data_IF_050073999651
#
_entry.id   IF_050073999651
#
_cell.length_a   1.000
_cell.length_b   1.000
_cell.length_c   1.000
_cell.angle_alpha   90.00
_cell.angle_beta   90.00
_cell.angle_gamma   90.00
#
_symmetry.space_group_name_H-M   'P 1'
#
loop_
_entity.id
_entity.type
_entity.pdbx_description
1 polymer ?
#
# COMPACT_ATOMS: atom_id res chain seq x y z
N UNK A 1 -33.90 11.39 -21.79
CA UNK A 1 -33.37 11.60 -20.83
C UNK A 1 -33.15 10.81 -19.62
N UNK A 2 -31.84 10.37 -18.90
CA UNK A 2 -31.94 9.80 -18.27
C UNK A 2 -31.39 11.05 -16.88
N UNK A 3 -32.40 11.03 -15.70
CA UNK A 3 -32.48 11.58 -14.57
C UNK A 3 -31.51 11.23 -14.12
N UNK A 4 -30.22 12.12 -13.66
CA UNK A 4 -29.23 12.20 -12.72
C UNK A 4 -29.56 11.99 -10.97
N UNK A 5 -30.12 11.24 -10.61
CA UNK A 5 -30.80 11.55 -9.21
C UNK A 5 -29.47 11.63 -8.71
N UNK A 6 -29.21 12.92 -7.80
CA UNK A 6 -28.20 13.31 -7.38
C UNK A 6 -28.25 12.74 -6.26
N UNK A 7 -27.35 12.70 -5.73
CA UNK A 7 -26.73 11.95 -4.26
C UNK A 7 -26.72 13.23 -3.55
N UNK A 8 -27.59 13.11 -2.05
CA UNK A 8 -27.56 14.13 -1.15
C UNK A 8 -26.17 13.68 -0.66
N UNK A 9 -25.05 14.55 -0.47
CA UNK A 9 -23.95 15.22 -0.11
C UNK A 9 -23.62 15.77 1.60
N UNK A 10 -23.27 14.63 2.39
CA UNK A 10 -23.27 14.95 3.87
C UNK A 10 -21.57 15.03 3.97
N UNK A 11 -21.23 16.25 4.94
CA UNK A 11 -19.78 16.24 5.21
C UNK A 11 -19.85 15.99 6.86
N UNK A 12 -18.76 14.82 7.64
CA UNK A 12 -18.54 14.38 8.71
C UNK A 12 -17.41 14.60 9.08
N UNK A 13 -16.99 15.93 10.35
CA UNK A 13 -16.01 15.67 10.91
C UNK A 13 -15.68 15.19 12.51
N UNK A 14 -14.79 14.14 12.49
CA UNK A 14 -15.00 13.01 13.59
C UNK A 14 -14.02 13.40 14.70
N UNK A 15 -14.68 13.56 15.41
CA UNK A 15 -14.17 13.65 17.15
C UNK A 15 -14.18 12.12 17.66
N UNK A 16 -13.60 12.60 18.96
CA UNK A 16 -13.67 10.97 20.11
C UNK A 16 -14.99 10.95 20.34
N UNK A 17 -15.60 12.49 20.78
CA UNK A 17 -16.80 11.94 22.00
C UNK A 17 -18.04 12.19 20.58
N UNK A 18 -17.99 12.86 19.97
CA UNK A 18 -19.14 13.12 18.73
C UNK A 18 -18.86 13.64 17.40
N UNK A 19 -19.88 13.71 16.35
CA UNK A 19 -19.80 13.62 15.01
C UNK A 19 -20.33 15.04 14.97
N UNK A 20 -19.59 15.96 14.03
CA UNK A 20 -19.86 17.39 13.58
C UNK A 20 -20.36 17.06 11.88
N UNK A 21 -21.68 16.99 12.18
CA UNK A 21 -22.09 16.77 10.42
C UNK A 21 -23.01 17.66 9.92
N UNK A 22 -22.73 17.68 8.10
CA UNK A 22 -23.08 19.02 7.89
C UNK A 22 -24.16 18.70 6.19
N UNK A 23 -25.37 18.53 6.46
CA UNK A 23 -26.09 18.03 5.09
C UNK A 23 -26.66 19.42 3.70
N UNK A 24 -25.23 19.40 2.82
CA UNK A 24 -25.63 20.49 1.90
C UNK A 24 -27.06 20.78 1.26
N UNK A 25 -27.82 19.77 1.13
CA UNK A 25 -29.44 20.28 0.84
C UNK A 25 -30.10 20.80 1.35
N UNK A 26 -29.82 20.31 2.75
CA UNK A 26 -30.95 21.20 3.69
C UNK A 26 -29.93 22.41 4.40
N UNK A 27 -28.94 22.31 4.34
CA UNK A 27 -27.96 23.04 5.08
C UNK A 27 -28.09 23.05 6.46
N UNK A 28 -28.10 21.73 6.85
CA UNK A 28 -28.47 21.38 8.43
C UNK A 28 -26.98 21.19 8.98
N UNK A 29 -26.52 21.44 9.91
CA UNK A 29 -25.62 21.11 10.76
C UNK A 29 -26.50 20.87 12.13
N UNK A 30 -25.69 18.91 12.80
CA UNK A 30 -26.20 18.17 13.43
C UNK A 30 -24.56 18.08 14.41
N UNK A 31 -24.97 17.92 15.84
CA UNK A 31 -23.86 17.13 16.61
C UNK A 31 -24.49 15.61 16.76
N UNK A 32 -24.12 14.80 16.64
CA UNK A 32 -24.06 13.14 17.25
C UNK A 32 -23.17 12.87 17.85
N UNK A 33 -23.38 11.98 18.97
CA UNK A 33 -22.66 11.05 19.55
C UNK A 33 -22.15 9.99 18.87
N UNK A 34 -20.60 10.08 19.53
CA UNK A 34 -19.50 9.02 18.88
C UNK A 34 -19.85 7.71 19.35
N UNK A 35 -21.72 6.78 19.04
CA UNK A 35 -21.53 5.91 19.91
C UNK A 35 -22.48 4.84 18.47
N UNK A 36 -21.90 3.72 18.23
CA UNK A 36 -22.63 2.95 17.22
C UNK A 36 -24.25 2.70 17.49
N UNK A 37 -25.22 2.87 18.90
CA UNK A 37 -26.35 3.23 18.56
C UNK A 37 -27.06 4.65 18.37
N UNK A 38 -26.26 5.55 18.57
CA UNK A 38 -26.54 7.08 17.90
C UNK A 38 -26.20 7.15 16.04
N UNK A 39 -25.15 6.48 15.89
CA UNK A 39 -24.82 6.79 14.32
C UNK A 39 -25.74 5.60 13.80
N UNK A 40 -26.04 4.67 14.24
CA UNK A 40 -27.16 3.71 13.78
C UNK A 40 -29.00 4.77 13.86
N UNK A 41 -28.85 5.36 14.38
CA UNK A 41 -30.25 6.28 14.42
C UNK A 41 -30.52 7.53 13.25
N UNK A 42 -28.78 7.89 13.78
CA UNK A 42 -28.54 8.91 12.65
C UNK A 42 -28.58 8.66 11.28
N UNK A 43 -27.81 7.50 11.05
CA UNK A 43 -28.07 7.02 9.56
C UNK A 43 -28.92 6.85 8.56
N UNK A 44 -30.46 6.33 10.22
CA UNK A 44 -31.39 5.91 9.30
C UNK A 44 -32.31 7.11 8.78
N UNK A 45 -32.17 8.19 9.38
CA UNK A 45 -32.51 10.12 9.19
C UNK A 45 -32.08 10.29 7.89
N UNK A 46 -30.80 10.20 7.03
CA UNK A 46 -30.14 10.58 6.42
C UNK A 46 -31.14 10.08 4.63
N UNK A 47 -31.55 11.35 3.85
CA UNK A 47 -32.19 10.95 2.70
C UNK A 47 -31.37 9.82 1.70
N UNK A 48 -32.01 9.39 1.17
CA UNK A 48 -31.71 8.60 -0.10
C UNK A 48 -31.55 8.73 -1.71
N UNK A 49 -30.92 8.53 -2.59
CA UNK A 49 -29.73 8.20 -2.30
C UNK A 49 -28.59 9.11 -1.85
N UNK A 50 -27.50 8.65 -0.90
CA UNK A 50 -26.38 10.13 -0.10
C UNK A 50 -25.27 8.95 0.03
N UNK A 51 -24.33 10.42 -0.22
CA UNK A 51 -22.71 9.80 -0.43
C UNK A 51 -22.08 11.50 1.27
N UNK A 52 -21.38 10.40 1.83
CA UNK A 52 -20.40 10.80 3.27
C UNK A 52 -18.62 10.69 2.76
N UNK A 53 -18.70 12.01 3.12
CA UNK A 53 -17.25 12.76 3.71
C UNK A 53 -16.57 12.96 5.21
N UNK A 54 -15.74 11.85 5.00
CA UNK A 54 -15.46 11.99 6.67
C UNK A 54 -14.21 12.23 6.91
N UNK A 55 -13.54 13.14 7.47
CA UNK A 55 -12.26 13.07 7.64
C UNK A 55 -11.45 12.27 8.23
N UNK A 56 -10.46 11.26 8.07
CA UNK A 56 -9.80 10.34 8.64
C UNK A 56 -8.86 10.65 9.91
N UNK A 57 -9.76 11.20 10.90
CA UNK A 57 -8.60 11.78 12.24
C UNK A 57 -8.72 10.23 13.13
N UNK A 58 -7.49 9.50 12.66
CA UNK A 58 -6.92 8.85 13.94
C UNK A 58 -7.74 7.29 13.97
N UNK A 59 -8.38 6.64 15.40
CA UNK A 59 -9.48 5.13 14.89
C UNK A 59 -10.53 5.17 14.61
N UNK A 60 -11.14 6.86 15.27
CA UNK A 60 -12.58 7.15 15.55
C UNK A 60 -13.31 7.33 14.61
N UNK A 61 -13.18 7.30 13.55
CA UNK A 61 -14.22 6.99 11.95
C UNK A 61 -14.26 6.30 11.66
N UNK A 62 -13.58 4.59 12.05
CA UNK A 62 -13.84 3.28 11.83
C UNK A 62 -15.55 2.62 11.73
N UNK A 63 -15.98 3.19 13.33
CA UNK A 63 -17.51 2.51 13.48
C UNK A 63 -18.17 3.27 12.90
N UNK A 64 -17.77 5.19 12.28
CA UNK A 64 -19.58 5.44 11.60
C UNK A 64 -19.07 4.96 9.91
N UNK A 65 -17.70 4.84 9.35
CA UNK A 65 -17.58 4.30 8.17
C UNK A 65 -17.92 3.22 7.85
N UNK A 66 -17.69 1.96 8.81
CA UNK A 66 -17.94 0.66 8.55
C UNK A 66 -20.08 0.43 8.91
N UNK A 67 -20.38 1.19 9.24
CA UNK A 67 -22.11 1.56 9.61
C UNK A 67 -22.70 2.05 8.48
N UNK A 68 -22.09 3.11 8.06
CA UNK A 68 -22.59 3.57 6.79
C UNK A 68 -22.14 3.06 5.75
N UNK A 69 -21.37 2.05 5.24
CA UNK A 69 -21.11 1.53 3.99
C UNK A 69 -22.02 0.18 4.38
N UNK A 70 -22.25 -0.22 5.62
CA UNK A 70 -23.21 -1.55 5.53
C UNK A 70 -24.79 -0.77 5.47
N UNK A 71 -25.05 0.17 5.65
CA UNK A 71 -26.61 0.73 5.52
C UNK A 71 -26.53 1.37 4.04
N UNK A 72 -25.87 0.87 3.12
CA UNK A 72 -25.64 1.11 1.43
C UNK A 72 -25.42 2.38 1.17
N UNK A 73 -24.30 3.53 1.89
CA UNK A 73 -24.34 4.46 1.71
C UNK A 73 -22.85 4.90 0.67
N UNK A 74 -22.53 5.48 -0.14
CA UNK A 74 -21.48 5.44 -0.40
C UNK A 74 -20.25 6.48 0.39
N UNK A 75 -19.37 5.99 1.31
CA UNK A 75 -18.15 6.99 1.96
C UNK A 75 -17.33 7.28 1.19
N UNK A 76 -16.46 8.10 1.77
CA UNK A 76 -15.40 8.78 1.17
C UNK A 76 -14.48 9.48 2.55
N UNK A 77 -13.47 8.53 2.59
CA UNK A 77 -12.85 9.20 3.50
C UNK A 77 -11.44 10.12 2.67
N UNK A 78 -11.63 11.39 3.66
CA UNK A 78 -10.65 12.50 3.38
C UNK A 78 -9.49 12.68 4.23
N UNK A 79 -8.43 13.05 3.76
CA UNK A 79 -7.40 13.20 4.45
C UNK A 79 -7.04 14.78 4.99
N UNK A 80 -7.00 14.99 6.42
CA UNK A 80 -6.48 16.29 6.92
C UNK A 80 -5.54 17.00 6.45
N UNK A 81 -4.79 16.33 5.78
CA UNK A 81 -3.73 17.42 5.11
C UNK A 81 -4.49 17.81 3.74
N UNK A 82 -5.18 17.10 3.08
CA UNK A 82 -5.62 17.52 1.66
C UNK A 82 -6.87 18.53 2.36
N UNK A 83 -8.06 17.92 3.37
CA UNK A 83 -8.33 18.82 3.25
C UNK A 83 -8.46 20.61 3.55
N UNK A 84 -6.78 20.89 4.71
CA UNK A 84 -6.08 21.71 4.93
C UNK A 84 -5.89 22.66 3.90
N UNK A 85 -5.47 21.83 2.86
CA UNK A 85 -5.21 22.53 1.58
C UNK A 85 -6.09 23.37 0.70
N UNK A 86 -7.17 21.99 0.55
CA UNK A 86 -8.30 23.21 -0.39
C UNK A 86 -9.17 23.91 0.83
N UNK A 87 -9.10 23.72 2.16
CA UNK A 87 -9.10 24.91 2.51
C UNK A 87 -8.80 26.28 2.47
N UNK A 88 -7.11 26.75 2.36
CA UNK A 88 -6.48 27.30 1.95
C UNK A 88 -6.59 27.85 0.42
N UNK A 89 -7.02 26.98 -0.29
CA UNK A 89 -7.53 27.17 -2.10
C UNK A 89 -8.62 28.06 -1.86
N UNK A 90 -9.57 27.66 -0.91
CA UNK A 90 -11.19 28.38 -1.26
C UNK A 90 -11.31 29.39 -0.72
N UNK A 91 -9.96 30.20 0.29
CA UNK A 91 -10.16 31.58 0.69
C UNK A 91 -10.50 31.08 2.44
N UNK A 92 -10.80 29.69 2.94
CA UNK A 92 -11.14 29.71 4.08
C UNK A 92 -9.86 29.95 5.10
N UNK A 93 -10.26 31.10 6.36
CA UNK A 93 -9.51 31.13 7.41
C UNK A 93 -10.10 31.09 8.52
N UNK A 94 -10.99 30.82 8.97
CA UNK A 94 -11.95 29.93 9.93
C UNK A 94 -11.31 28.43 10.47
N UNK A 95 -11.18 27.67 11.08
CA UNK A 95 -10.98 26.57 11.28
C UNK A 95 -12.06 26.25 12.49
N UNK A 96 -12.91 25.68 12.09
CA UNK A 96 -14.10 24.47 13.58
C UNK A 96 -14.47 23.93 12.97
N UNK A 97 -14.49 22.78 13.94
CA UNK A 97 -15.62 22.02 13.08
C UNK A 97 -16.79 21.10 12.30
N UNK A 98 -17.72 22.27 12.44
CA UNK A 98 -18.52 23.27 11.88
C UNK A 98 -18.11 23.23 9.99
N UNK A 99 -17.55 24.21 10.56
CA UNK A 99 -16.54 24.80 8.74
C UNK A 99 -16.02 23.50 8.47
N UNK A 100 -15.57 22.50 8.88
CA UNK A 100 -14.70 21.56 8.24
C UNK A 100 -15.70 20.37 8.04
N UNK A 101 -16.74 20.24 8.50
CA UNK A 101 -18.00 19.36 8.26
C UNK A 101 -18.40 19.93 6.58
N UNK A 102 -18.79 21.19 6.84
CA UNK A 102 -19.32 22.22 5.40
C UNK A 102 -17.81 22.01 4.10
N UNK A 103 -16.64 22.19 4.99
CA UNK A 103 -15.68 21.61 3.89
C UNK A 103 -15.59 20.75 3.21
N UNK A 104 -15.90 19.29 3.90
CA UNK A 104 -16.03 18.00 3.48
C UNK A 104 -16.56 17.59 2.68
N UNK A 105 -17.85 18.07 3.22
CA UNK A 105 -19.48 18.27 1.75
C UNK A 105 -19.14 19.02 0.64
N UNK A 106 -18.91 20.28 0.73
CA UNK A 106 -17.98 20.87 -0.56
C UNK A 106 -17.15 20.29 -1.38
N UNK A 107 -16.18 19.77 -0.17
CA UNK A 107 -14.79 19.02 -1.38
C UNK A 107 -15.53 17.79 -2.27
N UNK A 108 -16.18 17.11 -1.51
CA UNK A 108 -16.80 15.70 -2.30
C UNK A 108 -17.77 16.20 -3.42
N UNK A 109 -18.62 17.12 -3.19
CA UNK A 109 -19.49 17.99 -4.16
C UNK A 109 -18.59 18.26 -5.48
N UNK A 110 -17.77 18.75 -5.28
CA UNK A 110 -17.26 19.16 -6.13
C UNK A 110 -15.73 18.08 -6.51
N UNK A 111 -15.61 17.31 -6.06
CA UNK A 111 -13.90 16.29 -6.40
C UNK A 111 -14.56 14.73 -6.62
N UNK A 112 -15.70 14.74 -6.09
CA UNK A 112 -16.26 13.03 -6.25
C UNK A 112 -16.00 12.12 -7.63
N UNK A 113 -15.97 12.87 -8.67
CA UNK A 113 -15.55 12.07 -10.06
C UNK A 113 -13.84 11.80 -9.89
N UNK A 114 -12.88 12.19 -9.36
CA UNK A 114 -11.95 12.03 -8.72
C UNK A 114 -11.88 11.13 -7.47
N UNK A 115 -12.43 10.72 -7.04
CA UNK A 115 -12.11 10.37 -5.49
C UNK A 115 -12.83 8.69 -5.85
N UNK A 116 -12.48 7.78 -5.18
CA UNK A 116 -12.77 6.19 -4.78
C UNK A 116 -13.59 6.54 -3.31
N UNK A 117 -14.83 5.96 -3.59
CA UNK A 117 -15.93 5.38 -2.57
C UNK A 117 -15.00 4.81 -1.81
N UNK A 118 -14.67 4.32 -0.11
CA UNK A 118 -13.85 3.48 0.73
C UNK A 118 -14.92 2.20 0.35
N UNK A 119 -14.00 1.20 0.39
CA UNK A 119 -14.64 -0.35 0.85
C UNK A 119 -13.73 -0.69 2.38
N UNK A 120 -14.20 -1.78 2.61
CA UNK A 120 -14.24 -2.14 4.13
C UNK A 120 -12.59 -3.05 3.71
N UNK A 121 -11.06 -2.40 4.52
CA UNK A 121 -10.64 -3.50 3.61
C UNK A 121 -10.82 -5.29 4.19
N UNK A 122 -10.42 -6.32 3.40
CA UNK A 122 -10.38 -7.42 4.21
C UNK A 122 -9.89 -7.60 5.47
N UNK A 123 -10.67 -8.29 6.23
CA UNK A 123 -10.50 -8.47 7.98
C UNK A 123 -8.78 -8.99 8.28
N UNK A 124 -8.20 -9.76 7.99
CA UNK A 124 -6.41 -9.77 7.76
C UNK A 124 -5.98 -8.45 7.65
N UNK A 125 -5.98 -7.78 6.76
CA UNK A 125 -5.26 -6.78 6.74
C UNK A 125 -5.02 -5.63 7.87
N UNK A 126 -6.42 -5.51 8.97
CA UNK A 126 -6.54 -4.88 9.88
C UNK A 126 -5.77 -5.55 11.19
N UNK A 127 -5.72 -6.59 11.39
CA UNK A 127 -4.74 -7.73 12.15
C UNK A 127 -3.33 -7.57 11.84
N UNK A 128 -2.78 -7.75 10.57
CA UNK A 128 -1.25 -7.79 10.14
C UNK A 128 -1.21 -6.17 10.74
N UNK A 129 -1.88 -4.73 9.93
CA UNK A 129 -1.64 -3.57 10.43
C UNK A 129 -1.39 -3.27 11.86
N UNK A 130 -2.24 -3.76 12.74
CA UNK A 130 -1.97 -3.12 13.96
C UNK A 130 -0.73 -4.30 14.54
N UNK A 131 -0.40 -5.91 14.16
CA UNK A 131 0.94 -6.02 14.69
C UNK A 131 2.20 -5.67 14.43
N UNK A 132 2.28 -5.30 13.33
CA UNK A 132 3.56 -4.85 12.36
C UNK A 132 3.79 -3.63 13.27
N UNK A 133 2.60 -2.69 13.43
CA UNK A 133 2.71 -1.09 14.33
C UNK A 133 2.95 -1.36 15.48
N UNK A 134 2.68 -2.36 16.29
CA UNK A 134 2.92 -2.74 17.80
C UNK A 134 4.42 -3.48 17.99
N UNK A 135 4.65 -3.98 16.96
CA UNK A 135 6.04 -4.77 16.92
C UNK A 135 7.12 -3.47 16.62
N UNK A 136 6.78 -2.43 15.55
CA UNK A 136 7.39 -1.17 15.75
C UNK A 136 7.74 -0.30 16.70
N UNK A 137 6.66 -0.10 17.56
CA UNK A 137 6.65 0.37 18.41
C UNK A 137 7.76 0.01 19.76
N UNK A 138 7.32 -1.81 19.99
CA UNK A 138 7.96 -2.49 20.35
C UNK A 138 9.76 -2.41 20.46
N UNK A 139 10.12 -2.11 19.21
CA UNK A 139 11.49 -2.58 18.67
C UNK A 139 12.15 -0.78 18.80
N UNK A 140 11.14 0.17 18.79
CA UNK A 140 11.72 1.66 19.04
C UNK A 140 11.96 1.53 20.36
N UNK A 141 10.88 1.03 21.11
CA UNK A 141 10.98 1.00 22.94
C UNK A 141 12.29 0.50 23.68
N UNK A 142 12.61 -0.29 22.89
CA UNK A 142 13.56 -1.37 23.03
C UNK A 142 14.99 -0.72 22.81
N UNK A 143 14.74 -0.18 21.47
CA UNK A 143 16.32 0.21 20.71
C UNK A 143 16.53 1.75 21.83
N UNK A 144 15.05 2.58 22.31
CA UNK A 144 15.82 4.01 22.81
C UNK A 144 16.24 3.38 24.08
N UNK A 145 15.81 2.41 24.97
CA UNK A 145 16.39 1.88 26.06
C UNK A 145 17.69 1.54 26.34
N UNK A 146 18.07 0.44 25.00
CA UNK A 146 19.48 0.18 25.35
C UNK A 146 20.10 1.21 24.67
N UNK A 147 19.89 2.15 24.16
CA UNK A 147 21.14 3.64 23.85
C UNK A 147 21.09 4.33 25.21
N UNK A 148 20.04 4.75 26.03
CA UNK A 148 20.23 5.50 27.18
C UNK A 148 20.30 4.62 28.21
N UNK A 149 20.89 3.02 28.33
CA UNK A 149 21.20 2.31 29.36
C UNK A 149 22.71 1.70 29.11
N UNK A 150 23.65 1.99 28.32
CA UNK A 150 24.27 1.57 27.75
C UNK A 150 25.76 1.80 28.58
N UNK A 151 25.43 3.16 29.63
CA UNK A 151 26.73 3.30 30.27
C UNK A 151 26.65 3.18 31.99
N UNK A 152 25.45 2.40 31.97
CA UNK A 152 25.13 1.84 33.51
C UNK A 152 24.98 0.54 33.46
N UNK A 153 25.99 -0.08 34.62
CA UNK A 153 26.89 -1.03 34.94
C UNK A 153 25.83 -2.04 36.11
N UNK A 154 25.40 -0.88 36.73
CA UNK A 154 24.80 -1.36 38.31
C UNK A 154 23.19 -1.99 37.90
N UNK A 155 22.44 -1.57 36.67
CA UNK A 155 21.14 -2.15 36.36
C UNK A 155 21.64 -3.39 35.66
N UNK A 156 22.81 -3.77 34.70
CA UNK A 156 23.38 -4.61 33.72
C UNK A 156 22.40 -6.13 33.44
N UNK A 157 22.77 -6.46 34.31
CA UNK A 157 21.85 -8.33 34.66
C UNK A 157 20.41 -7.90 34.74
N UNK A 158 19.67 -7.06 35.69
CA UNK A 158 18.34 -6.83 35.34
C UNK A 158 17.93 -6.02 33.75
N UNK A 159 18.45 -5.20 33.27
CA UNK A 159 18.34 -5.00 32.14
C UNK A 159 18.26 -5.97 31.21
N UNK A 160 19.02 -6.73 31.32
CA UNK A 160 19.54 -7.97 29.79
C UNK A 160 18.44 -8.66 30.21
N UNK A 161 18.07 -9.02 31.33
CA UNK A 161 16.64 -10.09 31.76
C UNK A 161 15.43 -9.02 31.22
N UNK A 162 15.02 -7.41 30.85
CA UNK A 162 13.99 -7.31 30.42
C UNK A 162 14.40 -7.44 28.64
N UNK A 163 15.65 -7.30 28.08
CA UNK A 163 15.91 -7.34 26.83
C UNK A 163 15.06 -8.60 26.13
N UNK A 164 15.26 -9.64 27.10
CA UNK A 164 14.67 -11.12 27.06
C UNK A 164 13.02 -11.39 26.79
N UNK A 165 12.83 -10.45 27.60
CA UNK A 165 11.59 -10.22 27.65
C UNK A 165 10.85 -9.89 26.73
N UNK A 166 11.60 -8.28 26.36
CA UNK A 166 11.27 -7.76 25.04
C UNK A 166 11.53 -8.71 23.70
N UNK A 167 12.46 -9.51 23.38
CA UNK A 167 12.45 -10.33 22.67
C UNK A 167 11.59 -11.75 22.14
N UNK A 168 11.09 -12.21 23.83
CA UNK A 168 10.40 -13.36 23.68
C UNK A 168 8.86 -12.25 22.93
N UNK A 169 8.70 -11.42 23.27
CA UNK A 169 7.31 -11.02 22.98
C UNK A 169 7.15 -10.64 21.54
N UNK A 170 8.56 -10.21 21.02
CA UNK A 170 9.04 -10.13 19.11
C UNK A 170 8.57 -11.21 18.70
N UNK A 171 9.16 -12.55 19.07
CA UNK A 171 9.16 -13.95 18.56
C UNK A 171 7.53 -13.96 18.97
N UNK A 172 6.56 -13.69 19.60
CA UNK A 172 5.29 -13.93 19.89
C UNK A 172 4.41 -13.04 18.93
N UNK A 173 4.41 -11.88 18.54
CA UNK A 173 4.00 -10.83 17.82
C UNK A 173 4.41 -12.02 16.13
N UNK A 174 5.72 -12.03 15.64
CA UNK A 174 6.14 -12.96 14.43
C UNK A 174 5.32 -14.10 14.32
N UNK A 175 5.01 -15.05 15.57
CA UNK A 175 3.62 -15.98 15.45
C UNK A 175 2.90 -15.48 14.97
N UNK A 176 2.04 -14.17 15.94
CA UNK A 176 0.31 -13.99 15.70
C UNK A 176 0.58 -13.42 14.16
N UNK A 177 1.88 -13.05 13.31
CA UNK A 177 1.28 -12.54 12.16
C UNK A 177 1.40 -13.89 11.50
N UNK A 178 2.29 -14.86 11.67
CA UNK A 178 2.24 -16.03 10.70
C UNK A 178 1.01 -16.93 11.02
N UNK A 179 0.45 -17.29 11.91
CA UNK A 179 -0.70 -17.77 11.96
C UNK A 179 -1.87 -16.66 10.94
N UNK A 180 -1.94 -15.48 11.14
CA UNK A 180 -3.15 -14.59 10.66
C UNK A 180 -2.49 -14.95 9.18
N UNK A 181 -2.00 -15.18 8.66
CA UNK A 181 -1.41 -15.15 7.21
C UNK A 181 -1.16 -16.65 7.15
N UNK A 182 -1.57 -17.57 7.71
CA UNK A 182 -1.74 -19.32 7.43
C UNK A 182 -3.53 -19.29 7.92
N UNK A 183 -4.08 -18.59 8.23
CA UNK A 183 -5.53 -18.39 7.90
C UNK A 183 -6.18 -17.48 6.84
N UNK A 184 -5.36 -16.78 6.60
CA UNK A 184 -5.57 -15.81 5.18
C UNK A 184 -5.37 -16.58 3.67
N UNK A 185 -4.72 -17.76 4.02
CA UNK A 185 -3.89 -18.47 2.93
C UNK A 185 -2.67 -17.39 2.07
N UNK A 186 -2.15 -16.53 3.16
CA UNK A 186 -1.49 -15.49 2.13
C UNK A 186 -0.12 -16.10 2.16
N UNK A 187 0.66 -17.12 2.58
CA UNK A 187 1.81 -17.83 3.56
C UNK A 187 3.07 -17.72 1.87
N UNK A 188 2.25 -18.45 1.26
CA UNK A 188 2.58 -18.47 -0.37
C UNK A 188 3.23 -17.12 -1.13
N UNK A 189 2.03 -16.17 -0.63
CA UNK A 189 2.62 -14.77 -1.30
C UNK A 189 3.93 -14.20 -0.58
N UNK A 190 3.56 -14.26 0.83
CA UNK A 190 4.63 -14.04 1.48
C UNK A 190 6.13 -14.75 1.25
N UNK A 191 5.86 -15.93 1.23
CA UNK A 191 7.02 -16.94 0.70
C UNK A 191 8.17 -16.16 -0.62
N UNK A 192 6.81 -15.57 -1.57
CA UNK A 192 7.35 -15.22 -3.29
C UNK A 192 8.19 -14.38 -2.94
N UNK A 193 7.52 -13.20 -2.23
CA UNK A 193 8.26 -11.66 -1.78
C UNK A 193 9.57 -11.99 -0.76
N UNK A 194 9.32 -13.11 -0.41
CA UNK A 194 10.65 -13.09 0.51
C UNK A 194 12.02 -13.83 -0.39
N UNK A 195 11.55 -14.63 -1.85
CA UNK A 195 12.51 -15.64 -2.08
C UNK A 195 13.54 -13.77 -3.06
N UNK A 196 12.99 -12.75 -2.77
CA UNK A 196 13.59 -11.56 -2.97
C UNK A 196 14.62 -11.11 -2.46
N UNK A 197 16.10 -11.01 -2.65
CA UNK A 197 17.42 -10.85 -1.97
C UNK A 197 17.23 -9.71 -1.25
N UNK A 198 16.75 -9.57 0.42
CA UNK A 198 16.87 -8.35 0.82
C UNK A 198 15.35 -8.25 1.43
N UNK A 199 14.62 -9.08 1.05
CA UNK A 199 13.41 -8.90 1.60
C UNK A 199 13.44 -9.65 2.39
N UNK A 200 13.08 -9.79 4.15
CA UNK A 200 12.61 -10.89 4.83
C UNK A 200 11.19 -10.80 5.33
N UNK A 201 10.41 -11.54 6.29
CA UNK A 201 9.51 -12.08 6.74
C UNK A 201 8.76 -10.86 6.98
N UNK A 202 8.88 -9.79 7.65
CA UNK A 202 8.07 -8.47 8.09
C UNK A 202 7.81 -7.97 6.98
N UNK A 203 9.18 -7.52 5.58
CA UNK A 203 8.96 -6.35 4.64
C UNK A 203 7.86 -7.38 3.57
N UNK A 204 8.20 -8.79 3.30
CA UNK A 204 7.00 -9.27 2.74
C UNK A 204 5.77 -9.34 3.14
N UNK A 205 5.50 -9.62 4.74
CA UNK A 205 4.09 -9.64 5.25
C UNK A 205 3.56 -8.25 5.20
N UNK A 206 4.42 -7.22 5.23
CA UNK A 206 3.62 -5.68 5.12
C UNK A 206 3.09 -5.54 3.33
N UNK A 207 4.39 -5.67 2.56
CA UNK A 207 3.77 -5.62 0.90
C UNK A 207 2.77 -6.44 1.02
N UNK A 208 2.51 -7.81 1.18
CA UNK A 208 1.28 -8.60 0.96
C UNK A 208 0.00 -8.42 1.39
N UNK A 209 0.29 -7.61 3.20
CA UNK A 209 -0.89 -6.85 3.12
C UNK A 209 -1.10 -5.52 2.56
N UNK A 210 -0.49 -4.90 2.61
CA UNK A 210 -0.65 -3.83 1.67
C UNK A 210 -1.31 -4.09 0.04
N UNK A 211 -0.82 -4.79 -0.32
CA UNK A 211 -1.34 -5.75 -1.52
C UNK A 211 -2.60 -5.88 -1.29
N UNK A 212 -3.41 -7.28 -0.33
CA UNK A 212 -4.37 -6.99 0.12
C UNK A 212 -5.27 -5.54 0.12
N UNK A 213 -4.99 -4.63 0.35
CA UNK A 213 -5.90 -3.58 0.47
C UNK A 213 -6.82 -3.03 -0.70
N UNK A 214 -6.25 -3.10 -1.56
CA UNK A 214 -7.14 -2.39 -3.25
C UNK A 214 -6.54 -3.07 -4.67
N UNK A 215 -7.16 -2.73 -5.56
CA UNK A 215 -6.64 -3.46 -6.86
C UNK A 215 -5.70 -2.32 -7.26
N UNK A 216 -4.87 -2.17 -7.01
CA UNK A 216 -3.42 -1.92 -8.28
C UNK A 216 -3.45 -2.07 -9.39
N UNK A 217 -3.73 -0.93 -10.28
CA UNK A 217 -3.71 -1.27 -12.32
C UNK A 217 -2.52 -0.55 -12.32
N UNK A 218 -1.43 -0.33 -11.57
CA UNK A 218 0.05 -0.19 -11.68
C UNK A 218 0.61 -0.37 -10.73
N UNK A 219 2.26 -0.44 -11.01
CA UNK A 219 3.13 -0.88 -10.13
C UNK A 219 3.18 0.76 -9.74
N UNK A 220 3.15 1.87 -10.33
CA UNK A 220 3.15 3.02 -9.68
C UNK A 220 2.20 3.28 -8.63
N UNK A 221 0.16 3.04 -8.98
CA UNK A 221 -0.18 3.29 -8.29
C UNK A 221 0.21 2.38 -6.97
N UNK A 222 0.85 0.96 -6.76
CA UNK A 222 0.95 0.61 -5.43
C UNK A 222 2.15 1.25 -4.53
N UNK A 223 3.49 1.72 -5.82
CA UNK A 223 4.72 2.70 -5.30
C UNK A 223 3.48 3.77 -4.21
N UNK A 224 3.30 4.83 -4.99
CA UNK A 224 2.30 5.81 -4.24
C UNK A 224 1.90 5.39 -3.05
N UNK A 225 0.70 3.95 -3.03
CA UNK A 225 0.10 3.77 -1.91
C UNK A 225 0.93 3.32 -0.35
N UNK A 226 1.84 2.88 -0.96
CA UNK A 226 3.04 2.83 -0.15
C UNK A 226 3.82 3.59 0.45
N UNK A 227 3.41 5.21 -0.31
CA UNK A 227 4.35 5.95 0.20
C UNK A 227 5.71 6.01 -0.25
N UNK A 228 6.20 5.71 -0.90
CA UNK A 228 7.42 5.45 -1.82
C UNK A 228 7.91 6.54 -3.17
N UNK A 229 6.90 7.44 -3.16
CA UNK A 229 6.84 8.32 -4.98
C UNK A 229 7.75 9.65 -3.77
N UNK A 230 7.85 10.23 -4.85
CA UNK A 230 9.04 11.50 -4.36
C UNK A 230 7.92 12.64 -4.98
N UNK A 231 7.73 13.67 -3.70
CA UNK A 231 7.39 14.89 -4.04
C UNK A 231 8.54 15.40 -4.66
N UNK A 232 7.74 16.06 -5.69
CA UNK A 232 8.35 17.06 -6.53
C UNK A 232 7.90 18.38 -6.33
N UNK A 233 9.09 19.42 -5.84
CA UNK A 233 8.38 20.96 -5.51
C UNK A 233 9.46 21.93 -6.50
N UNK A 234 9.23 22.39 -7.82
CA UNK A 234 10.45 22.67 -8.56
C UNK A 234 9.06 23.84 -8.87
N UNK A 235 9.77 24.87 -9.11
CA UNK A 235 9.05 26.42 -9.97
C UNK A 235 9.60 26.99 -10.18
N UNK A 236 9.49 27.59 -11.57
CA UNK A 236 9.89 27.91 -12.49
C UNK A 236 11.25 27.06 -12.77
N UNK A 237 12.46 28.12 -12.67
CA UNK A 237 13.69 27.54 -12.78
C UNK A 237 14.29 27.05 -11.42
N UNK A 238 13.55 26.98 -10.50
CA UNK A 238 13.91 26.34 -9.07
C UNK A 238 13.74 24.58 -9.78
N UNK A 239 15.00 24.10 -9.13
CA UNK A 239 14.73 22.49 -8.87
C UNK A 239 14.90 22.23 -7.60
N UNK A 240 13.62 22.18 -6.69
CA UNK A 240 13.25 21.63 -5.26
C UNK A 240 14.35 20.62 -5.01
N UNK A 241 14.47 20.00 -3.80
CA UNK A 241 14.53 19.33 -3.33
C UNK A 241 13.55 18.01 -3.00
N UNK A 242 14.10 17.09 -3.82
CA UNK A 242 13.09 15.86 -3.77
C UNK A 242 12.51 15.40 -2.54
N UNK A 243 11.59 14.69 -1.97
CA UNK A 243 11.76 14.11 -0.75
C UNK A 243 10.66 12.77 -0.92
N UNK A 244 10.55 11.82 -0.19
CA UNK A 244 9.71 10.84 0.08
C UNK A 244 7.96 11.47 0.51
N UNK A 245 7.13 11.33 -0.04
CA UNK A 245 5.75 11.17 0.01
C UNK A 245 6.03 10.51 2.04
N UNK A 246 5.36 11.96 2.53
CA UNK A 246 4.93 11.11 4.14
C UNK A 246 3.43 10.28 4.21
N UNK A 247 2.61 10.60 2.63
CA UNK A 247 1.44 9.51 2.32
C UNK A 247 2.16 8.03 2.81
N UNK A 248 0.89 6.65 3.28
CA UNK A 248 0.85 5.72 3.49
C UNK A 248 1.58 5.42 4.41
N UNK A 249 1.81 4.25 5.00
CA UNK A 249 2.25 3.73 6.36
C UNK A 249 3.89 3.76 6.52
N UNK A 250 3.81 4.67 7.14
CA UNK A 250 5.68 4.71 7.93
C UNK A 250 6.18 3.56 8.41
N UNK A 251 5.52 2.78 8.88
CA UNK A 251 6.51 1.39 9.24
C UNK A 251 6.76 0.45 7.80
N UNK A 252 5.73 0.92 6.72
CA UNK A 252 6.28 -0.21 5.30
C UNK A 252 7.19 0.50 4.70
N UNK A 253 7.64 1.67 5.25
CA UNK A 253 8.74 2.56 4.42
C UNK A 253 9.98 2.56 5.41
N UNK A 254 9.97 2.30 6.76
CA UNK A 254 10.99 2.15 7.53
C UNK A 254 11.40 0.58 6.81
N UNK A 255 10.55 -0.48 6.56
CA UNK A 255 10.83 -1.84 6.42
C UNK A 255 11.55 -2.40 5.35
N UNK A 256 10.79 -1.09 4.00
CA UNK A 256 11.72 -1.13 2.60
C UNK A 256 12.80 -1.16 2.99
N UNK A 257 13.60 0.51 3.68
CA UNK A 257 14.70 0.94 3.92
C UNK A 257 15.70 0.38 4.20
N UNK A 258 15.15 -0.68 5.76
CA UNK A 258 16.03 -1.90 5.40
C UNK A 258 16.16 -2.89 5.45
N UNK A 259 14.84 -3.82 4.06
CA UNK A 259 14.97 -4.32 3.45
C UNK A 259 16.00 -4.01 2.08
N UNK A 260 16.41 -2.76 1.61
CA UNK A 260 17.56 -2.51 0.38
C UNK A 260 18.20 -2.09 1.34
N UNK A 261 18.90 -1.97 2.61
CA UNK A 261 19.97 -1.78 3.49
C UNK A 261 20.99 -3.31 3.34
N UNK A 262 19.86 -3.97 3.53
CA UNK A 262 20.69 -6.15 3.08
C UNK A 262 20.59 -6.38 2.06
N UNK A 263 19.91 -5.51 1.14
CA UNK A 263 19.76 -6.16 -0.16
C UNK A 263 20.66 -5.53 -0.96
N UNK A 264 21.75 -4.31 -0.43
CA UNK A 264 22.42 -3.51 -1.26
C UNK A 264 23.85 -4.34 -1.32
N UNK A 265 24.23 -5.18 0.08
CA UNK A 265 25.41 -6.55 0.52
C UNK A 265 25.05 -7.51 -0.48
N UNK A 266 24.35 -7.95 -1.12
CA UNK A 266 24.04 -9.21 -1.95
C UNK A 266 24.11 -8.83 -3.46
N UNK A 267 24.79 -9.78 -3.87
CA UNK A 267 25.16 -10.72 -5.25
C UNK A 267 24.09 -10.03 -6.10
N UNK A 268 22.83 -9.89 -6.08
CA UNK A 268 21.74 -9.43 -6.90
C UNK A 268 21.75 -7.99 -7.01
N UNK A 269 21.87 -7.35 -6.37
CA UNK A 269 21.79 -6.22 -5.94
C UNK A 269 23.13 -4.89 -5.89
N UNK A 270 23.95 -5.42 -5.37
CA UNK A 270 25.24 -4.58 -5.07
C UNK A 270 25.58 -3.83 -6.37
N UNK A 271 25.58 -4.60 -7.30
CA UNK A 271 26.04 -3.91 -8.98
C UNK A 271 25.00 -2.21 -8.57
N UNK A 272 23.87 -2.36 -8.83
CA UNK A 272 22.83 -1.45 -8.76
C UNK A 272 23.63 -0.23 -7.63
N UNK A 273 23.56 -0.99 -6.64
CA UNK A 273 23.85 0.00 -5.45
C UNK A 273 24.88 0.41 -5.57
N UNK A 274 26.29 0.31 -6.22
CA UNK A 274 27.64 0.59 -6.65
C UNK A 274 27.41 1.79 -7.66
N UNK A 275 26.91 1.63 -8.78
CA UNK A 275 26.53 2.21 -10.00
C UNK A 275 26.15 3.61 -9.51
N UNK A 276 25.10 3.38 -8.70
CA UNK A 276 24.70 4.66 -8.44
C UNK A 276 25.15 5.49 -7.29
N UNK A 277 25.86 5.02 -6.64
CA UNK A 277 26.85 5.45 -5.68
C UNK A 277 28.38 6.45 -6.37
N UNK A 278 28.53 5.63 -7.43
CA UNK A 278 29.99 5.69 -8.31
C UNK A 278 29.60 7.27 -9.08
N UNK A 279 27.93 7.65 -9.43
CA UNK A 279 27.50 8.73 -9.67
C UNK A 279 27.44 9.81 -8.76
N UNK A 280 28.07 9.83 -7.54
CA UNK A 280 28.03 10.70 -6.51
C UNK A 280 26.49 10.32 -6.02
N UNK A 281 25.58 9.87 -5.99
CA UNK A 281 24.30 9.65 -5.07
C UNK A 281 24.64 9.53 -3.30
N UNK A 282 23.43 10.34 -2.74
CA UNK A 282 23.60 10.37 -1.29
C UNK A 282 23.28 8.81 -1.11
N UNK A 283 24.03 7.98 0.01
CA UNK A 283 23.85 6.11 0.15
C UNK A 283 22.45 6.23 0.59
N UNK A 284 21.58 7.11 1.10
CA UNK A 284 20.14 7.37 1.95
C UNK A 284 19.50 7.47 0.53
N UNK A 285 19.64 8.17 -0.78
CA UNK A 285 19.42 8.23 -2.02
C UNK A 285 19.00 6.79 -2.47
N UNK A 286 20.33 5.83 -2.91
CA UNK A 286 20.03 4.67 -3.13
C UNK A 286 19.17 3.73 -2.59
N UNK A 287 19.80 3.74 -1.46
CA UNK A 287 18.74 2.97 -0.77
C UNK A 287 17.18 3.36 -0.88
N UNK A 288 16.72 4.90 -1.22
CA UNK A 288 15.63 4.67 -1.53
C UNK A 288 15.50 4.35 -2.80
N UNK A 289 16.43 4.31 -3.77
CA UNK A 289 15.75 3.95 -5.27
C UNK A 289 15.75 2.63 -4.99
N UNK A 290 16.61 1.73 -4.42
CA UNK A 290 16.68 0.37 -4.42
C UNK A 290 15.23 -0.66 -3.26
N UNK A 291 14.76 -0.10 -2.22
CA UNK A 291 13.61 0.14 -1.51
C UNK A 291 12.60 0.18 -3.00
N UNK A 292 12.44 1.34 -3.83
CA UNK A 292 11.26 1.62 -4.79
C UNK A 292 11.58 0.05 -5.46
N UNK A 293 12.71 -0.21 -5.65
CA UNK A 293 12.77 -1.28 -6.97
C UNK A 293 12.24 -2.60 -6.15
N UNK A 294 12.88 -3.17 -5.34
CA UNK A 294 12.35 -4.23 -3.94
C UNK A 294 10.67 -4.31 -4.46
N UNK A 295 10.01 -3.45 -3.84
CA UNK A 295 8.40 -2.87 -3.54
C UNK A 295 7.72 -3.54 -5.52
N UNK A 296 8.62 -2.61 -6.62
CA UNK A 296 7.85 -3.13 -7.58
C UNK A 296 8.37 -4.63 -7.67
N UNK A 297 8.98 -4.98 -7.85
CA UNK A 297 9.50 -6.71 -7.82
C UNK A 297 8.29 -7.59 -7.09
N UNK A 298 8.58 -7.42 -5.91
CA UNK A 298 7.44 -7.55 -4.76
C UNK A 298 5.61 -7.41 -5.55
N UNK A 299 5.68 -6.50 -6.56
CA UNK A 299 4.64 -6.27 -6.92
C UNK A 299 4.70 -6.98 -7.91
N UNK A 300 5.47 -7.39 -8.94
CA UNK A 300 5.08 -7.94 -10.29
C UNK A 300 5.31 -9.40 -9.65
N UNK A 301 5.59 -9.92 -9.04
CA UNK A 301 5.88 -11.37 -8.16
C UNK A 301 4.12 -11.29 -7.21
N UNK A 302 3.54 -10.56 -7.33
CA UNK A 302 1.75 -10.92 -7.40
C UNK A 302 1.01 -11.87 -8.16
N UNK A 303 1.53 -11.30 -9.22
CA UNK A 303 0.83 -11.57 -10.36
C UNK A 303 0.75 -13.39 -11.17
N UNK A 304 1.54 -14.22 -10.77
CA UNK A 304 2.14 -15.35 -11.15
C UNK A 304 0.91 -15.99 -10.07
N UNK A 305 -0.29 -15.90 -9.84
CA UNK A 305 -1.24 -16.63 -8.92
C UNK A 305 -1.81 -17.23 -9.96
N UNK A 306 -1.44 -18.57 -10.66
CA UNK A 306 -2.22 -19.29 -11.72
C UNK A 306 -1.28 -20.68 -11.56
N UNK A 307 -1.86 -22.27 -10.47
CA UNK A 307 -1.02 -23.21 -10.71
C UNK A 307 -1.85 -23.37 -11.86
N UNK A 308 -2.85 -23.47 -12.74
CA UNK A 308 -3.25 -24.03 -14.03
C UNK A 308 -3.55 -23.43 -15.32
N UNK A 309 -2.70 -22.23 -14.87
CA UNK A 309 -2.29 -21.37 -16.98
C UNK A 309 -0.90 -20.56 -16.67
N UNK A 310 -0.28 -22.10 -17.07
CA UNK A 310 0.72 -21.23 -17.79
C UNK A 310 1.19 -20.22 -19.00
N UNK A 311 0.63 -19.19 -18.69
CA UNK A 311 1.82 -17.89 -19.87
C UNK A 311 2.84 -18.31 -19.79
N UNK A 312 2.81 -18.56 -20.88
CA UNK A 312 4.48 -18.82 -21.89
C UNK A 312 4.87 -17.68 -22.55
N UNK A 313 5.81 -16.85 -21.93
CA UNK A 313 6.39 -15.80 -22.23
C UNK A 313 7.22 -16.77 -24.02
N UNK A 314 6.62 -16.23 -25.10
CA UNK A 314 6.74 -16.10 -26.19
C UNK A 314 8.25 -15.21 -26.44
N UNK A 315 9.42 -15.62 -26.89
CA UNK A 315 10.77 -15.48 -27.61
C UNK A 315 10.33 -13.57 -27.65
N UNK A 316 9.42 -13.14 -28.12
CA UNK A 316 9.16 -11.70 -28.41
C UNK A 316 8.61 -10.70 -27.35
N UNK A 317 8.19 -11.39 -25.98
CA UNK A 317 7.94 -10.63 -25.10
C UNK A 317 6.58 -9.90 -25.18
N UNK A 318 5.59 -10.28 -25.69
CA UNK A 318 4.05 -9.49 -25.97
C UNK A 318 3.36 -10.55 -25.18
N UNK A 319 2.36 -9.69 -24.59
CA UNK A 319 1.20 -9.87 -24.09
C UNK A 319 -0.07 -10.36 -24.96
N UNK A 320 -0.45 -11.48 -25.57
CA UNK A 320 -1.33 -12.00 -26.47
C UNK A 320 -2.07 -12.92 -25.21
N UNK A 321 -3.88 -11.59 -25.17
CA UNK A 321 -4.92 -12.58 -24.91
C UNK A 321 -5.39 -13.47 -25.43
N UNK A 322 -6.09 -14.34 -25.06
CA UNK A 322 -7.02 -15.47 -25.88
C UNK A 322 -8.23 -14.65 -26.98
N UNK A 323 -7.49 -14.52 -28.03
CA UNK A 323 -8.99 -14.44 -28.74
C UNK A 323 -7.94 -15.20 -30.44
N UNK A 324 -7.01 -15.33 -31.23
CA UNK A 324 -6.77 -15.62 -31.87
C UNK A 324 -6.03 -16.93 -31.61
N UNK A 325 -6.66 -18.40 -31.95
CA UNK A 325 -5.74 -19.35 -32.39
C UNK A 325 -5.87 -19.60 -33.49
N UNK A 326 -4.78 -19.98 -34.30
CA UNK A 326 -4.11 -20.17 -35.74
C UNK A 326 -5.60 -21.27 -36.00
N UNK A 327 -6.36 -21.38 -37.03
CA UNK A 327 -7.09 -22.68 -37.11
C UNK A 327 -6.26 -23.55 -38.32
N UNK A 328 -5.85 -24.42 -37.79
CA UNK A 328 -5.18 -25.77 -38.66
C UNK A 328 -4.67 -26.56 -37.76
N UNK A 329 -5.49 -27.55 -37.73
CA UNK A 329 -5.25 -29.28 -37.68
C UNK A 329 -6.27 -30.53 -37.26
N UNK A 330 -6.35 -30.93 -38.60
CA UNK A 330 -8.02 -31.28 -38.92
C UNK A 330 -7.70 -32.65 -38.38
N UNK A 331 -9.54 -32.74 -37.83
CA UNK A 331 -10.00 -34.04 -37.17
C UNK A 331 -9.52 -34.93 -38.10
N UNK A 332 -8.59 -35.99 -37.33
CA UNK A 332 -8.98 -37.64 -37.46
C UNK A 332 -9.39 -38.73 -36.42
N UNK A 333 -11.31 -38.78 -36.68
CA UNK A 333 -11.44 -39.90 -36.14
C UNK A 333 -11.24 -40.84 -36.44
N UNK A 334 -11.03 -41.81 -35.85
CA UNK A 334 -11.30 -43.66 -36.47
C UNK A 334 -11.70 -44.55 -35.32
N UNK A 335 -13.02 -44.72 -34.97
CA UNK A 335 -13.26 -45.77 -34.36
C UNK A 335 -13.03 -46.55 -33.13
N UNK A 336 -13.78 -47.30 -32.28
CA UNK A 336 -13.89 -47.71 -30.95
C UNK A 336 -12.94 -49.49 -30.59
N UNK A 337 -12.75 -49.27 -29.58
CA UNK A 337 -12.40 -50.76 -29.92
C UNK A 337 -12.15 -51.28 -27.85
N UNK A 338 -13.23 -52.56 -27.62
CA UNK A 338 -12.97 -52.83 -25.98
C UNK A 338 -11.63 -53.47 -25.66
N UNK A 339 -11.30 -53.43 -24.47
CA UNK A 339 -10.81 -54.48 -23.87
C UNK A 339 -10.87 -53.86 -22.16
N UNK A 340 -11.01 -54.35 -21.39
CA UNK A 340 -10.82 -54.64 -19.91
C UNK A 340 -9.38 -54.92 -19.41
N UNK A 341 -8.79 -54.26 -18.52
CA UNK A 341 -7.51 -54.74 -17.67
C UNK A 341 -7.40 -53.84 -16.66
N UNK A 342 -8.20 -54.33 -15.22
CA UNK A 342 -6.96 -53.96 -14.32
C UNK A 342 -6.85 -52.66 -13.22
N UNK A 343 -7.83 -52.82 -12.51
CA UNK A 343 -7.31 -52.01 -10.79
C UNK A 343 -6.42 -52.79 -10.43
N UNK A 344 -4.93 -52.23 -10.47
CA UNK A 344 -3.84 -52.04 -9.37
C UNK A 344 -3.61 -51.15 -8.28
N UNK A 345 -4.20 -50.69 -7.63
CA UNK A 345 -3.80 -49.52 -6.55
C UNK A 345 -2.21 -50.20 -5.95
N UNK A 346 -1.36 -49.89 -6.55
CA UNK A 346 0.23 -50.05 -5.51
C UNK A 346 0.92 -48.90 -5.21
N UNK A 347 0.84 -49.05 -4.01
CA UNK A 347 1.46 -47.47 -2.89
C UNK A 347 3.02 -46.86 -3.43
N UNK A 348 2.31 -46.06 -3.53
CA UNK A 348 3.66 -44.53 -3.69
C UNK A 348 4.43 -44.44 -1.96
N UNK A 349 5.76 -44.57 -2.05
CA UNK A 349 6.49 -44.62 -0.46
C UNK A 349 6.59 -43.35 -0.05
N UNK A 350 6.21 -42.81 1.21
CA UNK A 350 6.69 -41.48 1.97
C UNK A 350 8.42 -41.60 1.77
N UNK A 351 8.67 -40.46 1.84
CA UNK A 351 9.78 -39.73 1.56
C UNK A 351 10.90 -39.68 1.11
N UNK A 352 11.27 -38.43 0.12
CA UNK A 352 12.04 -37.78 -0.13
C UNK A 352 11.71 -36.23 -0.67
N UNK A 353 12.33 -35.11 -0.23
CA UNK A 353 12.60 -33.95 -0.51
C UNK A 353 12.88 -33.60 -1.67
N UNK A 354 12.11 -33.60 -2.19
CA UNK A 354 12.15 -33.27 -3.97
C UNK A 354 11.14 -31.70 -4.31
N UNK A 355 10.25 -31.69 -3.29
CA UNK A 355 9.70 -30.53 -3.58
C UNK A 355 9.93 -28.93 -3.45
N UNK A 356 10.87 -29.21 -2.31
CA UNK A 356 11.35 -28.04 -2.18
C UNK A 356 12.90 -27.19 -2.66
N UNK A 357 13.55 -28.06 -3.68
CA UNK A 357 14.39 -27.46 -4.59
C UNK A 357 14.22 -27.60 -5.80
N UNK A 358 12.58 -27.96 -6.21
CA UNK A 358 12.12 -27.63 -7.54
C UNK A 358 11.88 -25.91 -7.40
N UNK A 359 10.79 -26.32 -5.89
CA UNK A 359 10.41 -24.67 -5.73
C UNK A 359 11.04 -23.49 -5.65
N UNK A 360 12.30 -24.00 -4.98
CA UNK A 360 13.47 -22.65 -4.83
C UNK A 360 13.73 -22.57 -6.60
N UNK A 361 14.29 -23.44 -7.14
CA UNK A 361 14.51 -23.08 -8.54
C UNK A 361 13.62 -22.14 -9.40
N UNK A 362 12.48 -22.82 -9.34
CA UNK A 362 11.05 -22.22 -10.27
C UNK A 362 11.06 -20.45 -9.42
N UNK A 363 11.03 -20.79 -8.44
CA UNK A 363 10.91 -18.98 -7.71
C UNK A 363 12.05 -18.56 -8.22
N UNK A 364 13.51 -18.65 -8.51
CA UNK A 364 14.87 -18.09 -8.33
C UNK A 364 14.22 -17.20 -10.06
N UNK A 365 14.26 -18.11 -10.86
CA UNK A 365 13.72 -17.58 -12.84
C UNK A 365 12.56 -17.14 -12.47
N UNK A 366 11.39 -16.84 -11.91
CA UNK A 366 10.39 -15.97 -11.18
C UNK A 366 10.91 -14.75 -11.10
N UNK A 367 11.45 -14.74 -9.51
CA UNK A 367 12.12 -13.32 -9.57
C UNK A 367 13.09 -12.70 -10.19
N UNK A 368 14.15 -13.88 -10.86
CA UNK A 368 14.98 -12.75 -12.41
C UNK A 368 13.97 -12.14 -13.25
N UNK A 369 12.80 -13.04 -13.86
CA UNK A 369 11.81 -12.13 -14.64
C UNK A 369 11.05 -11.14 -14.26
N UNK A 370 10.68 -10.81 -12.94
CA UNK A 370 10.12 -9.76 -12.42
C UNK A 370 11.34 -8.67 -12.28
N UNK A 371 12.42 -9.00 -12.03
CA UNK A 371 13.68 -7.90 -11.88
C UNK A 371 13.50 -7.35 -13.24
N UNK A 372 13.49 -7.99 -14.63
CA UNK A 372 13.60 -7.75 -16.00
C UNK A 372 12.48 -6.76 -16.38
N UNK A 373 11.36 -6.61 -15.56
CA UNK A 373 10.15 -6.46 -15.70
C UNK A 373 10.12 -5.06 -14.81
N UNK A 374 10.85 -5.07 -14.04
CA UNK A 374 10.87 -4.00 -12.89
C UNK A 374 11.60 -3.16 -13.61
N UNK A 375 12.75 -3.50 -14.18
CA UNK A 375 14.12 -2.39 -14.79
C UNK A 375 12.77 -2.15 -16.06
N UNK A 376 12.14 -2.45 -16.97
CA UNK A 376 11.96 -1.61 -18.06
C UNK A 376 10.60 -0.55 -17.70
N UNK A 377 9.65 -0.66 -16.44
CA UNK A 377 8.98 -0.02 -16.22
C UNK A 377 10.12 1.20 -15.09
N UNK A 378 11.12 1.54 -15.39
CA UNK A 378 11.72 2.83 -14.84
C UNK A 378 10.93 3.84 -16.18
N UNK A 379 11.04 5.74 -15.35
CA UNK A 379 10.51 6.42 -15.75
C UNK A 379 11.83 6.88 -16.94
N UNK A 380 11.72 6.89 -18.57
CA UNK A 380 12.54 7.69 -19.55
C UNK A 380 12.65 8.88 -19.33
N UNK A 381 13.91 9.20 -18.73
CA UNK A 381 14.16 10.62 -18.80
C UNK A 381 13.62 11.80 -20.14
N UNK A 382 12.41 11.96 -19.93
CA UNK A 382 12.45 13.31 -20.64
C UNK A 382 13.52 14.05 -21.08
N UNK A 383 13.56 14.05 -22.25
CA UNK A 383 15.03 15.51 -22.88
C UNK A 383 14.17 16.22 -23.44
N UNK A 384 15.00 17.12 -22.61
CA UNK A 384 14.30 18.51 -22.58
C UNK A 384 14.41 19.06 -24.24
N UNK A 385 13.99 19.63 -24.30
CA UNK A 385 12.82 20.40 -25.58
C UNK A 385 13.35 21.67 -25.29
N UNK A 386 14.13 22.53 -25.91
CA UNK A 386 14.25 24.14 -25.57
C UNK A 386 12.86 24.62 -26.29
N UNK A 387 12.33 25.70 -25.08
CA UNK A 387 11.44 26.65 -25.52
C UNK A 387 11.62 28.21 -25.21
N UNK A 388 11.99 28.89 -25.84
CA UNK A 388 11.96 30.30 -25.89
C UNK A 388 12.16 31.15 -24.70
N UNK A 389 13.26 31.97 -24.71
CA UNK A 389 13.49 33.38 -23.96
C UNK A 389 12.08 34.12 -24.06
N UNK A 390 11.57 34.51 -23.46
CA UNK A 390 10.82 36.07 -22.87
C UNK A 390 11.33 36.62 -22.26
N UNK A 391 11.70 38.01 -22.19
CA UNK A 391 12.43 39.36 -21.63
C UNK A 391 11.50 39.89 -20.34
N UNK A 392 11.89 39.76 -19.06
CA UNK A 392 11.39 41.35 -18.52
C UNK A 392 10.27 41.39 -17.56
N UNK A 393 10.73 41.53 -16.11
CA UNK A 393 10.43 42.44 -15.84
C UNK A 393 10.99 41.93 -13.85
N UNK A 394 11.57 43.22 -13.52
CA UNK A 394 12.20 43.51 -12.30
C UNK A 394 10.89 43.61 -11.17
N UNK A 395 11.04 43.16 -10.28
CA UNK A 395 10.53 44.16 -9.03
C UNK A 395 10.94 43.59 -7.22
N UNK A 396 11.73 44.86 -7.44
CA UNK A 396 12.44 44.62 -5.71
C UNK A 396 11.41 44.17 -4.81
N UNK A 397 11.82 44.08 -3.58
CA UNK A 397 11.04 43.80 -2.63
C UNK A 397 11.43 44.41 -1.48
N UNK A 398 10.66 45.41 -1.16
CA UNK A 398 10.97 46.24 0.15
C UNK A 398 11.09 45.63 1.58
N UNK A 399 12.17 46.26 2.34
CA UNK A 399 11.30 45.55 3.52
C UNK A 399 11.30 46.46 4.16
N UNK A 400 10.27 46.37 5.01
CA UNK A 400 9.59 47.37 6.49
C UNK A 400 9.45 46.27 7.29
N UNK A 401 10.56 46.94 8.83
CA UNK A 401 10.79 47.13 10.00
C UNK A 401 9.97 46.01 10.61
#
# INVERSE_FOLDING_TARGET
MAMRVSKSVIGVDVAKIELVTYQADSDLLALIPNEKPAIKRWLKTLPRPAALAVEATNIYHVDLVELAYQAGFDVYIIDGFQLSNYRKGVGGRSKTDASDARLLARFLKNESECLRPWTPPPAVYGKLQSLLRRRASLIQAKTSLTQSWANDASLKASFAAFLKSIERLDLLVKKKLKDALREAGLLEQVARCQAVEGIGFLTATALVMAYSRGDFNSSDSYIAFLGMDLRVTDSGQKNGRRSLTKRGCSEIRRLLHNAAMSASRTSAWKEFYNHHRSRGKATTEVLVMLARKLARVAFALRANINPEGALWLDQNHRISHTSDAPTGLLLHRSGPGDASLGLRWSGFPVGADLSAKRTVHSLRKVVASAKAFADKSAPTQATRRPVCSCTGVDRATLRLT
#
